data_IF_038457084222
#
_entry.id   IF_038457084222
#
_cell.length_a   1.000
_cell.length_b   1.000
_cell.length_c   1.000
_cell.angle_alpha   90.00
_cell.angle_beta   90.00
_cell.angle_gamma   90.00
#
_symmetry.space_group_name_H-M   'P 1'
#
loop_
_entity.id
_entity.type
_entity.pdbx_description
1 polymer ?
#
# COMPACT_ATOMS: atom_id res chain seq x y z
N UNK A 1 13.41 -5.04 16.48
CA UNK A 1 13.69 -4.78 15.02
C UNK A 1 14.99 -6.11 14.79
N UNK A 2 14.77 -7.20 14.22
CA UNK A 2 15.90 -7.86 13.38
C UNK A 2 15.89 -7.63 11.86
N UNK A 3 17.10 -6.49 11.38
CA UNK A 3 17.55 -6.17 10.00
C UNK A 3 17.82 -7.79 9.36
N UNK A 4 17.02 -7.97 8.33
CA UNK A 4 17.76 -9.42 7.54
C UNK A 4 18.46 -8.61 6.06
N UNK A 5 19.09 -9.04 5.67
CA UNK A 5 20.17 -8.98 4.95
C UNK A 5 20.37 -7.44 4.04
N UNK A 6 21.51 -6.90 3.52
CA UNK A 6 21.62 -5.88 2.47
C UNK A 6 21.52 -6.60 0.86
N UNK A 7 20.82 -5.84 0.32
CA UNK A 7 20.36 -6.37 -0.75
C UNK A 7 20.62 -5.69 -1.75
N UNK A 8 22.22 -6.10 -2.77
CA UNK A 8 22.19 -4.82 -4.20
C UNK A 8 22.27 -5.83 -5.13
N UNK A 9 21.38 -5.58 -5.76
CA UNK A 9 21.02 -6.40 -6.82
C UNK A 9 20.75 -8.04 -6.71
N UNK A 10 20.11 -8.23 -6.07
CA UNK A 10 20.12 -9.63 -5.52
C UNK A 10 18.03 -9.93 -5.50
N UNK A 11 17.65 -11.59 -5.00
CA UNK A 11 16.54 -11.47 -5.05
C UNK A 11 16.38 -11.79 -3.85
N UNK A 12 14.83 -11.27 -3.65
CA UNK A 12 13.94 -11.40 -2.19
C UNK A 12 13.29 -12.19 -2.37
N UNK A 13 13.58 -13.74 -2.04
CA UNK A 13 12.45 -15.09 -2.19
C UNK A 13 11.33 -14.95 -1.10
N UNK A 14 10.53 -15.32 -1.81
CA UNK A 14 8.72 -15.35 -0.83
C UNK A 14 8.28 -16.80 -1.10
N UNK A 15 8.48 -17.26 -0.09
CA UNK A 15 7.89 -19.13 -0.32
C UNK A 15 6.64 -19.02 0.37
N UNK A 16 5.40 -19.10 -0.54
CA UNK A 16 4.24 -19.28 -0.33
C UNK A 16 3.58 -21.06 0.37
N UNK A 17 4.66 -21.82 0.60
CA UNK A 17 4.25 -23.14 0.63
C UNK A 17 3.33 -23.39 1.87
N UNK A 18 3.84 -22.30 2.91
CA UNK A 18 2.62 -22.20 4.15
C UNK A 18 1.70 -21.74 4.15
N UNK A 19 1.52 -21.05 3.07
CA UNK A 19 -0.11 -20.17 2.71
C UNK A 19 -1.49 -21.07 2.98
N UNK A 20 -2.17 -20.51 3.41
CA UNK A 20 -3.92 -21.18 3.89
C UNK A 20 -4.48 -19.81 4.25
N UNK A 21 -6.10 -20.42 3.70
CA UNK A 21 -7.42 -19.82 4.20
C UNK A 21 -7.21 -18.74 5.73
N UNK A 22 -6.33 -19.39 6.74
CA UNK A 22 -5.91 -19.26 8.14
C UNK A 22 -4.55 -18.17 8.28
N UNK A 23 -3.51 -18.47 7.02
CA UNK A 23 -2.48 -17.75 6.79
C UNK A 23 -2.18 -17.60 5.83
N UNK A 24 -2.96 -16.58 5.02
CA UNK A 24 -2.68 -15.92 4.09
C UNK A 24 -1.79 -14.11 4.07
N UNK A 25 -0.48 -14.41 4.79
CA UNK A 25 -0.29 -12.95 4.93
C UNK A 25 1.43 -13.90 4.86
N UNK A 26 1.92 -12.99 4.19
CA UNK A 26 4.17 -13.41 4.38
C UNK A 26 4.22 -11.58 4.18
N UNK A 27 5.47 -11.39 5.53
CA UNK A 27 5.86 -10.61 5.55
C UNK A 27 7.45 -10.63 5.84
N UNK A 28 8.06 -9.80 5.21
CA UNK A 28 9.62 -9.61 5.37
C UNK A 28 10.45 -8.03 5.72
N UNK A 29 11.24 -8.01 6.38
CA UNK A 29 12.15 -6.34 6.17
C UNK A 29 13.36 -6.49 5.48
N UNK A 30 13.65 -5.86 4.99
CA UNK A 30 15.05 -5.40 3.78
C UNK A 30 15.58 -4.40 3.45
N UNK A 31 16.85 -4.34 3.45
CA UNK A 31 17.49 -3.02 3.06
C UNK A 31 17.80 -3.25 1.89
N UNK A 32 16.90 -2.39 0.79
CA UNK A 32 17.15 -2.21 -0.39
C UNK A 32 18.20 -1.48 -0.87
N UNK A 33 19.10 -1.31 -1.69
CA UNK A 33 20.12 -0.94 -2.20
C UNK A 33 19.87 -0.41 -3.71
N UNK A 34 19.42 -0.09 -4.92
CA UNK A 34 19.50 0.29 -5.71
C UNK A 34 18.05 -0.84 -6.39
N UNK A 35 18.48 -1.42 -7.47
CA UNK A 35 17.21 -2.67 -7.85
C UNK A 35 17.50 -3.69 -6.97
N UNK A 36 16.34 -4.95 -6.97
CA UNK A 36 16.07 -6.14 -6.52
C UNK A 36 14.94 -7.19 -7.19
N UNK A 37 14.86 -7.94 -7.15
CA UNK A 37 14.05 -9.13 -7.78
C UNK A 37 13.48 -9.45 -6.82
N UNK A 38 12.13 -9.60 -6.88
CA UNK A 38 10.96 -10.53 -5.84
C UNK A 38 10.56 -11.78 -6.74
N UNK A 39 10.99 -13.48 -5.98
CA UNK A 39 10.84 -13.89 -6.21
C UNK A 39 9.55 -15.00 -5.83
N UNK A 40 8.43 -15.08 -5.95
CA UNK A 40 7.35 -15.66 -5.45
C UNK A 40 7.10 -16.70 -5.68
N UNK A 41 7.08 -17.82 -5.30
CA UNK A 41 7.25 -19.48 -4.97
C UNK A 41 6.48 -20.16 -4.60
N UNK A 42 5.92 -21.29 -4.94
CA UNK A 42 5.30 -22.24 -4.24
C UNK A 42 3.47 -21.34 -4.39
N UNK A 43 3.22 -20.67 -5.43
CA UNK A 43 1.79 -19.87 -4.78
C UNK A 43 1.08 -21.14 -5.15
N UNK A 44 -0.20 -21.29 -4.06
CA UNK A 44 -1.41 -21.92 -3.70
C UNK A 44 -2.45 -21.79 -4.88
N UNK A 45 -2.66 -23.04 -5.55
CA UNK A 45 -4.24 -22.93 -6.35
C UNK A 45 -5.37 -22.31 -6.24
N UNK A 46 -5.50 -22.44 -5.09
CA UNK A 46 -6.65 -22.14 -4.41
C UNK A 46 -7.01 -20.58 -3.88
N UNK A 47 -5.58 -19.66 -4.24
CA UNK A 47 -6.15 -18.08 -3.96
C UNK A 47 -6.30 -17.50 -5.54
N UNK A 48 -7.55 -16.35 -5.35
CA UNK A 48 -7.78 -15.88 -6.60
C UNK A 48 -6.71 -14.73 -7.12
N UNK A 49 -6.31 -14.09 -5.91
CA UNK A 49 -4.74 -13.28 -6.72
C UNK A 49 -3.89 -12.77 -4.97
N UNK A 50 -2.78 -12.71 -5.23
CA UNK A 50 -2.00 -12.39 -4.61
C UNK A 50 -2.06 -10.50 -4.53
N UNK A 51 -1.82 -9.63 -3.50
CA UNK A 51 -1.92 -8.38 -2.93
C UNK A 51 -0.10 -8.50 -2.63
N UNK A 52 0.45 -7.86 -3.53
CA UNK A 52 1.88 -7.49 -3.40
C UNK A 52 2.01 -5.97 -2.87
N UNK A 53 2.47 -5.62 -1.42
CA UNK A 53 2.94 -4.62 -1.04
C UNK A 53 3.99 -4.40 -0.60
N UNK A 54 4.75 -3.23 -0.77
CA UNK A 54 5.84 -2.60 -0.49
C UNK A 54 6.19 -1.09 0.02
N UNK A 55 6.73 -1.23 1.25
CA UNK A 55 6.23 0.33 2.48
C UNK A 55 7.70 0.76 2.64
N UNK A 56 8.11 1.41 2.45
CA UNK A 56 8.96 2.25 2.29
C UNK A 56 8.46 3.20 3.48
N UNK A 57 9.81 4.28 4.47
CA UNK A 57 9.85 5.21 5.45
C UNK A 57 9.53 6.51 4.93
N UNK A 58 10.31 6.62 4.40
CA UNK A 58 10.67 8.01 3.59
C UNK A 58 11.19 8.33 2.53
N UNK A 59 11.81 7.29 1.53
CA UNK A 59 12.08 7.71 0.19
C UNK A 59 11.80 6.59 -0.34
N UNK A 60 11.43 7.09 -1.44
CA UNK A 60 9.84 6.11 -2.70
C UNK A 60 10.94 5.02 -3.37
N UNK A 61 10.35 4.06 -3.64
CA UNK A 61 10.75 3.05 -4.64
C UNK A 61 9.65 2.78 -5.17
N UNK A 62 10.00 2.10 -6.55
CA UNK A 62 9.73 1.83 -7.79
C UNK A 62 8.87 0.13 -7.76
N UNK A 63 7.76 -0.38 -7.60
CA UNK A 63 7.51 -1.65 -8.09
C UNK A 63 7.18 -1.51 -9.28
N UNK A 64 7.58 -2.98 -10.22
CA UNK A 64 6.66 -3.28 -11.31
C UNK A 64 6.67 -4.92 -11.29
N UNK A 65 5.66 -5.33 -12.19
CA UNK A 65 5.38 -6.36 -12.87
C UNK A 65 6.48 -6.81 -14.32
N UNK A 66 7.60 -5.35 -14.77
CA UNK A 66 7.55 -5.84 -15.80
C UNK A 66 9.44 -5.39 -15.50
N UNK A 67 10.59 -6.00 -16.11
CA UNK A 67 12.13 -5.60 -15.85
C UNK A 67 11.86 -4.15 -16.13
N UNK A 68 11.61 -3.97 -17.77
CA UNK A 68 11.55 -2.77 -18.27
C UNK A 68 11.12 -1.32 -17.88
N UNK A 69 10.14 -1.61 -16.84
CA UNK A 69 9.43 -0.35 -16.19
C UNK A 69 8.55 0.38 -17.26
N UNK A 70 8.03 -0.67 -18.30
CA UNK A 70 6.93 -0.08 -19.34
C UNK A 70 6.17 0.63 -18.79
N UNK A 71 5.30 1.36 -19.88
CA UNK A 71 4.43 2.41 -19.13
C UNK A 71 3.10 1.73 -18.42
N UNK A 72 2.13 2.17 -17.58
CA UNK A 72 1.17 1.19 -16.72
C UNK A 72 1.70 0.17 -16.16
N UNK A 73 2.86 -0.68 -16.31
CA UNK A 73 3.29 -2.01 -15.45
C UNK A 73 3.78 -1.48 -14.02
N UNK A 74 4.18 -0.37 -13.94
CA UNK A 74 4.70 0.06 -12.36
C UNK A 74 4.38 1.00 -11.74
N UNK A 75 4.42 0.99 -10.47
CA UNK A 75 4.28 2.24 -9.43
C UNK A 75 5.55 2.75 -8.79
N UNK A 76 5.26 3.99 -8.56
CA UNK A 76 6.67 4.99 -7.65
C UNK A 76 6.09 5.39 -6.17
N UNK A 77 6.18 5.10 -5.55
CA UNK A 77 5.83 5.97 -3.92
C UNK A 77 6.30 5.09 -2.84
N UNK A 78 5.97 5.82 -1.58
CA UNK A 78 6.43 5.01 -0.28
C UNK A 78 5.13 3.80 -0.13
N UNK A 79 3.70 3.75 -0.25
CA UNK A 79 3.04 2.69 0.30
C UNK A 79 2.71 2.57 -1.19
N UNK A 80 3.15 1.15 -1.76
CA UNK A 80 2.99 1.07 -3.30
C UNK A 80 2.25 -0.49 -3.35
N UNK A 81 1.63 -0.94 -4.52
CA UNK A 81 1.28 -2.17 -4.75
C UNK A 81 0.87 -2.80 -5.82
N UNK A 82 0.96 -3.64 -5.97
CA UNK A 82 0.82 -4.43 -7.46
C UNK A 82 -0.18 -6.07 -7.07
N UNK A 83 -0.79 -6.12 -8.07
CA UNK A 83 -1.94 -7.44 -7.69
C UNK A 83 -1.53 -8.40 -8.88
N UNK A 84 -0.89 -9.95 -8.54
CA UNK A 84 -1.06 -11.25 -9.04
C UNK A 84 -2.17 -12.03 -9.19
N UNK A 85 -3.13 -12.17 -10.47
CA UNK A 85 -3.92 -12.86 -10.71
C UNK A 85 -3.55 -14.23 -10.98
N UNK A 86 -4.21 -15.18 -10.25
CA UNK A 86 -3.78 -16.55 -10.10
C UNK A 86 -3.98 -16.98 -11.45
N UNK A 87 -2.98 -17.65 -12.59
CA UNK A 87 -3.03 -17.71 -13.47
C UNK A 87 -2.78 -19.41 -13.94
N UNK A 88 -3.04 -20.14 -12.57
CA UNK A 88 -2.12 -21.41 -12.55
C UNK A 88 -0.88 -21.77 -12.09
N UNK A 89 -0.09 -20.88 -12.19
CA UNK A 89 1.04 -20.79 -12.07
C UNK A 89 1.83 -20.64 -10.09
N UNK A 90 2.57 -21.74 -10.88
CA UNK A 90 3.04 -21.98 -9.04
C UNK A 90 4.63 -20.71 -8.82
N UNK A 91 4.90 -19.67 -9.96
CA UNK A 91 5.85 -18.91 -9.71
C UNK A 91 5.62 -17.47 -10.25
N UNK A 92 6.00 -16.17 -9.71
CA UNK A 92 5.52 -15.17 -10.48
C UNK A 92 7.16 -14.38 -9.90
N UNK A 93 7.34 -13.54 -10.35
CA UNK A 93 8.57 -12.25 -10.50
C UNK A 93 7.81 -10.85 -10.59
N UNK A 94 8.62 -10.28 -9.58
CA UNK A 94 8.06 -8.78 -9.36
C UNK A 94 9.51 -8.00 -9.31
N UNK A 95 10.27 -6.65 -10.09
CA UNK A 95 10.97 -5.92 -10.43
C UNK A 95 10.62 -4.87 -9.23
N UNK A 96 11.93 -4.09 -8.07
CA UNK A 96 12.29 -3.32 -7.24
C UNK A 96 13.02 -2.01 -8.01
N UNK A 97 12.89 -1.44 -7.68
CA UNK A 97 13.98 -0.44 -8.33
C UNK A 97 14.01 0.79 -7.06
N UNK A 98 15.15 1.45 -6.57
CA UNK A 98 15.39 2.42 -5.87
C UNK A 98 16.73 3.28 -5.93
N UNK A 99 17.10 4.88 -5.86
CA UNK A 99 18.15 5.27 -5.63
C UNK A 99 19.45 4.20 -5.06
N UNK A 100 20.67 3.89 -5.64
CA UNK A 100 21.66 2.94 -5.46
C UNK A 100 22.36 3.71 -4.42
N UNK A 101 22.59 5.04 -4.18
CA UNK A 101 23.03 5.96 -3.52
C UNK A 101 22.28 5.89 -2.17
N UNK A 102 21.18 5.37 -1.27
CA UNK A 102 20.48 5.61 -0.47
C UNK A 102 20.02 4.20 0.08
N UNK A 103 20.73 4.26 0.92
CA UNK A 103 19.95 2.26 1.57
C UNK A 103 18.99 2.53 2.04
N UNK A 104 17.90 1.85 1.90
CA UNK A 104 16.49 2.09 2.76
C UNK A 104 15.92 0.99 2.99
N UNK A 105 15.37 0.54 4.24
CA UNK A 105 14.52 -0.28 4.88
C UNK A 105 13.28 -0.42 4.01
N UNK A 106 12.39 -1.77 3.69
CA UNK A 106 11.46 -1.83 3.24
C UNK A 106 10.62 -2.56 3.80
N UNK A 107 9.35 -3.00 4.21
CA UNK A 107 8.50 -3.61 4.19
C UNK A 107 7.67 -4.41 3.24
N UNK A 108 8.49 -5.90 2.70
CA UNK A 108 7.55 -6.84 1.64
C UNK A 108 6.53 -7.45 2.39
N UNK A 109 5.33 -7.36 2.08
CA UNK A 109 4.18 -8.11 2.29
C UNK A 109 3.31 -8.65 1.30
N UNK A 110 2.99 -10.18 1.38
CA UNK A 110 2.48 -10.77 0.41
C UNK A 110 1.20 -11.07 0.95
N UNK A 111 -0.29 -10.89 0.27
CA UNK A 111 -1.42 -11.32 1.11
C UNK A 111 -2.57 -11.92 0.22
N UNK A 112 -2.60 -13.79 0.14
CA UNK A 112 -3.25 -14.34 -0.61
C UNK A 112 -5.05 -14.01 -0.02
N UNK A 113 -5.61 -13.85 -1.48
CA UNK A 113 -7.07 -13.89 -1.58
C UNK A 113 -7.97 -14.60 -2.35
N UNK A 114 -9.00 -14.86 -1.82
CA UNK A 114 -9.95 -15.47 -2.31
C UNK A 114 -10.28 -15.10 -3.81
N UNK A 115 -11.06 -15.80 -4.41
CA UNK A 115 -11.49 -16.09 -5.90
C UNK A 115 -13.19 -14.88 -5.62
N UNK A 116 -13.65 -15.27 -4.68
CA UNK A 116 -14.73 -14.43 -4.22
C UNK A 116 -14.52 -12.89 -3.83
N UNK A 117 -13.36 -12.68 -3.13
CA UNK A 117 -13.24 -11.40 -2.81
C UNK A 117 -12.74 -10.61 -3.51
N UNK A 118 -13.77 -9.49 -3.51
CA UNK A 118 -13.19 -8.00 -4.49
C UNK A 118 -11.54 -7.86 -4.44
N UNK A 119 -11.74 -7.21 -5.68
CA UNK A 119 -9.96 -7.08 -6.08
C UNK A 119 -9.72 -5.65 -6.01
N UNK A 120 -8.87 -4.96 -4.56
CA UNK A 120 -8.98 -3.92 -4.80
C UNK A 120 -8.03 -2.71 -5.71
N UNK A 121 -8.96 -1.77 -5.97
CA UNK A 121 -8.66 -1.03 -7.32
C UNK A 121 -8.47 -1.50 -8.46
N UNK A 122 -9.07 -2.61 -8.61
CA UNK A 122 -9.68 -3.08 -10.21
C UNK A 122 -10.46 -2.24 -10.64
N UNK A 123 -11.40 -1.30 -10.41
CA UNK A 123 -11.85 -0.49 -11.03
C UNK A 123 -11.47 1.19 -11.08
N UNK A 124 -10.01 0.87 -11.34
CA UNK A 124 -9.37 1.89 -11.73
C UNK A 124 -9.53 2.69 -13.23
N UNK A 125 -9.97 4.27 -12.72
CA UNK A 125 -9.62 5.29 -14.15
C UNK A 125 -9.35 6.55 -13.76
N UNK A 126 -8.28 6.25 -13.09
CA UNK A 126 -8.31 7.52 -12.67
C UNK A 126 -6.04 7.68 -12.18
N UNK A 127 -5.72 6.38 -11.90
CA UNK A 127 -4.55 5.99 -11.44
C UNK A 127 -3.56 5.38 -12.98
N UNK A 128 -1.80 5.39 -12.53
CA UNK A 128 -1.62 4.74 -13.74
C UNK A 128 -1.50 3.65 -14.28
N UNK A 129 -1.48 2.86 -13.04
CA UNK A 129 -1.80 1.29 -13.69
C UNK A 129 -2.72 0.86 -13.37
N UNK A 130 -3.38 -0.17 -14.94
CA UNK A 130 -4.53 -0.79 -15.09
C UNK A 130 -5.40 -1.33 -13.45
N UNK A 131 -4.45 -1.76 -12.96
CA UNK A 131 -4.93 -2.18 -11.39
C UNK A 131 -4.28 -1.75 -9.94
N UNK A 132 -4.95 -1.03 -9.96
CA UNK A 132 -4.61 0.20 -8.58
C UNK A 132 -4.50 -0.15 -7.08
N UNK A 133 -3.84 -1.54 -6.10
CA UNK A 133 -4.25 -2.19 -5.19
C UNK A 133 -3.32 -0.71 -4.06
N UNK A 134 -3.59 0.28 -4.23
CA UNK A 134 -2.91 0.98 -3.34
C UNK A 134 -3.86 2.09 -3.16
N UNK A 135 -3.47 3.63 -1.92
CA UNK A 135 -4.25 4.79 -2.20
C UNK A 135 -3.21 6.16 -2.23
N UNK A 136 -3.67 6.93 -3.37
CA UNK A 136 -2.54 8.31 -3.46
C UNK A 136 -3.15 8.80 -2.36
N UNK A 137 -2.20 9.35 -1.75
CA UNK A 137 -2.21 10.26 -0.40
C UNK A 137 -1.20 11.43 -0.31
N UNK A 138 -2.06 12.63 -0.45
CA UNK A 138 -1.88 14.09 -0.40
C UNK A 138 -2.06 14.66 1.24
N UNK A 139 -0.65 15.37 1.74
CA UNK A 139 -1.06 15.54 2.89
C UNK A 139 -0.88 17.26 2.73
N UNK A 140 -1.91 18.12 2.83
CA UNK A 140 -2.14 19.33 2.97
C UNK A 140 -1.96 19.94 4.47
N UNK A 141 -1.77 20.89 4.23
CA UNK A 141 -1.52 21.66 5.73
C UNK A 141 -2.16 21.38 7.00
N UNK A 142 -3.06 21.12 6.96
CA UNK A 142 -4.40 20.57 8.27
C UNK A 142 -5.42 19.71 7.81
N UNK A 143 -5.30 18.92 6.37
CA UNK A 143 -5.42 17.95 5.70
C UNK A 143 -5.04 17.13 5.23
N UNK A 144 -5.39 15.65 5.32
CA UNK A 144 -5.11 14.21 4.33
C UNK A 144 -5.86 14.33 3.63
N UNK A 145 -5.95 13.99 2.29
CA UNK A 145 -6.59 13.78 1.20
C UNK A 145 -5.87 12.30 1.55
N UNK A 146 -7.03 11.28 0.80
CA UNK A 146 -6.63 9.81 0.47
C UNK A 146 -7.46 9.50 -0.74
N UNK A 147 -7.20 9.20 -2.05
CA UNK A 147 -7.61 8.90 -3.44
C UNK A 147 -7.48 7.67 -3.40
N UNK A 148 -8.53 6.47 -3.18
CA UNK A 148 -8.39 5.23 -3.69
C UNK A 148 -9.45 4.89 -4.65
N UNK A 149 -9.35 3.48 -5.44
CA UNK A 149 -10.07 3.54 -6.53
C UNK A 149 -10.87 2.14 -5.98
N UNK A 150 -12.40 2.27 -6.78
CA UNK A 150 -13.37 1.18 -7.07
C UNK A 150 -12.63 -0.05 -6.59
N UNK A 151 -13.06 -1.58 -5.74
CA UNK A 151 -13.19 -2.67 -6.20
C UNK A 151 -13.90 -3.70 -7.41
N UNK A 152 -12.96 -4.49 -8.27
CA UNK A 152 -13.38 -5.25 -9.36
C UNK A 152 -13.89 -6.60 -8.47
N UNK A 153 -14.53 -7.37 -9.48
CA UNK A 153 -14.97 -8.52 -9.02
C UNK A 153 -13.47 -9.18 -9.83
N UNK A 154 -13.41 -10.44 -9.70
CA UNK A 154 -12.41 -11.19 -10.17
C UNK A 154 -12.71 -11.42 -11.63
N UNK A 155 -13.43 -11.57 -12.04
CA UNK A 155 -13.43 -11.10 -13.92
C UNK A 155 -13.18 -10.32 -14.61
N UNK A 156 -12.34 -9.51 -13.50
CA UNK A 156 -12.33 -8.07 -14.12
C UNK A 156 -13.49 -6.92 -13.94
N UNK A 157 -14.83 -7.24 -13.58
CA UNK A 157 -16.03 -6.52 -14.02
C UNK A 157 -16.03 -5.88 -12.91
N UNK A 158 -16.45 -4.18 -13.24
CA UNK A 158 -17.30 -3.20 -11.69
C UNK A 158 -17.92 -3.88 -11.54
N UNK A 159 -18.17 -4.09 -10.39
CA UNK A 159 -19.55 -4.57 -9.88
C UNK A 159 -20.58 -3.25 -10.13
N UNK A 160 -21.91 -3.32 -10.75
CA UNK A 160 -22.50 -2.79 -10.65
C UNK A 160 -24.22 -3.12 -9.59
N UNK A 161 -24.13 -2.02 -8.34
CA UNK A 161 -24.47 -2.65 -7.33
C UNK A 161 -23.97 -1.71 -5.34
N UNK A 162 -24.87 -1.85 -4.50
CA UNK A 162 -24.64 -1.71 -3.53
C UNK A 162 -23.26 -2.35 -2.63
N UNK A 163 -21.71 -1.64 -3.31
CA UNK A 163 -20.94 -1.82 -3.03
C UNK A 163 -20.58 -1.16 -1.30
N UNK A 164 -20.65 -1.72 -0.50
CA UNK A 164 -20.50 -1.27 1.01
C UNK A 164 -18.89 -1.27 1.31
N UNK A 165 -18.61 0.24 1.85
CA UNK A 165 -17.07 1.08 2.01
C UNK A 165 -17.39 0.81 3.37
N UNK A 166 -16.35 1.07 4.23
CA UNK A 166 -16.12 1.48 5.18
C UNK A 166 -14.90 1.73 5.48
N UNK A 167 -14.63 3.14 5.77
CA UNK A 167 -13.56 3.63 6.50
C UNK A 167 -12.69 3.75 7.94
N UNK A 168 -11.69 3.11 8.29
CA UNK A 168 -11.19 3.37 9.41
C UNK A 168 -10.05 4.03 9.37
N UNK A 169 -9.29 4.62 10.64
CA UNK A 169 -7.77 5.12 10.89
C UNK A 169 -7.51 4.54 12.13
N UNK A 170 -6.18 4.47 12.07
CA UNK A 170 -5.73 4.25 13.10
C UNK A 170 -4.16 5.13 13.44
N UNK A 171 -4.34 5.82 14.76
CA UNK A 171 -3.25 6.20 15.00
C UNK A 171 -2.35 6.31 15.31
N UNK A 172 -1.15 6.21 14.90
CA UNK A 172 -0.01 5.74 15.35
C UNK A 172 0.18 6.43 16.46
N UNK A 173 1.37 6.00 17.25
CA UNK A 173 2.04 6.40 18.53
C UNK A 173 1.97 7.75 18.24
N UNK A 174 2.12 8.66 19.35
CA UNK A 174 2.21 9.87 19.42
C UNK A 174 3.72 10.24 19.60
N UNK A 175 4.18 11.41 18.81
CA UNK A 175 5.66 11.51 18.89
C UNK A 175 6.74 10.75 18.42
N UNK A 176 5.98 8.95 17.81
CA UNK A 176 6.67 8.31 17.00
C UNK A 176 7.00 8.41 15.79
N UNK A 177 8.34 8.92 15.53
CA UNK A 177 8.51 9.47 14.02
C UNK A 177 9.50 8.72 13.90
N UNK A 178 9.56 6.85 14.13
CA UNK A 178 10.74 6.43 14.08
C UNK A 178 10.43 5.40 13.10
N UNK A 179 10.73 4.79 11.73
CA UNK A 179 10.96 4.08 10.59
C UNK A 179 10.31 2.85 11.56
N UNK A 180 10.67 2.44 12.72
CA UNK A 180 10.04 1.27 13.19
C UNK A 180 8.46 1.09 13.64
N UNK A 181 8.20 2.48 14.63
CA UNK A 181 6.99 2.75 14.78
C UNK A 181 5.74 2.78 13.41
N UNK A 182 6.07 3.51 12.37
CA UNK A 182 5.94 3.26 11.10
C UNK A 182 5.22 2.07 10.53
N UNK A 183 6.21 1.05 10.33
CA UNK A 183 6.25 -0.25 10.08
C UNK A 183 5.43 -1.57 11.07
N UNK A 184 5.44 -0.71 12.31
CA UNK A 184 4.84 -1.50 13.56
C UNK A 184 3.23 -1.09 12.95
N UNK A 185 2.97 0.50 12.36
CA UNK A 185 1.95 0.62 12.28
C UNK A 185 1.06 -0.11 11.17
N UNK A 186 2.08 -0.19 10.19
CA UNK A 186 1.03 -1.15 8.91
C UNK A 186 0.68 -2.63 9.30
N UNK A 187 1.90 -3.18 10.02
CA UNK A 187 1.57 -4.61 10.61
C UNK A 187 0.62 -4.65 10.97
N UNK A 188 0.00 -4.23 11.72
CA UNK A 188 -1.15 -3.91 12.86
C UNK A 188 -2.25 -3.98 11.84
N UNK A 189 -2.39 -3.61 10.95
CA UNK A 189 -3.38 -2.82 9.85
C UNK A 189 -3.51 -3.68 8.75
N UNK A 190 -2.70 -4.67 8.41
CA UNK A 190 -2.87 -6.07 7.28
C UNK A 190 -3.46 -6.40 6.77
N UNK A 191 -4.59 -6.82 7.85
CA UNK A 191 -5.57 -7.91 7.77
C UNK A 191 -6.63 -7.38 7.76
N UNK A 192 -8.21 -7.55 7.25
CA UNK A 192 -8.96 -6.67 7.57
C UNK A 192 -9.52 -6.89 9.15
N UNK A 193 -9.41 -8.28 9.54
CA UNK A 193 -9.51 -8.26 10.99
C UNK A 193 -8.51 -7.43 11.90
N UNK A 194 -7.12 -7.57 11.72
CA UNK A 194 -6.16 -6.43 12.31
C UNK A 194 -6.73 -4.57 12.08
N UNK A 195 -7.40 -4.53 10.79
CA UNK A 195 -8.16 -3.14 10.21
C UNK A 195 -9.53 -3.20 11.81
N UNK A 196 -10.21 -4.03 11.60
CA UNK A 196 -11.26 -3.88 12.58
C UNK A 196 -11.09 -3.74 14.09
N UNK A 197 -10.04 -4.76 14.41
CA UNK A 197 -9.58 -4.63 15.94
C UNK A 197 -8.49 -3.25 16.25
N UNK A 198 -7.64 -2.70 15.62
CA UNK A 198 -6.68 -1.72 15.97
C UNK A 198 -7.36 -0.11 15.51
N UNK A 199 -8.22 -0.50 14.29
CA UNK A 199 -8.80 0.74 13.47
C UNK A 199 -10.00 1.24 14.32
N UNK A 200 -9.90 2.80 14.10
CA UNK A 200 -11.70 3.18 14.64
C UNK A 200 -12.62 3.50 13.56
N UNK A 201 -13.17 3.00 13.33
CA UNK A 201 -14.46 3.02 11.93
C UNK A 201 -15.08 4.80 12.21
N UNK A 202 -14.52 5.42 10.40
CA UNK A 202 -15.06 6.68 11.02
C UNK A 202 -16.45 6.83 10.22
N UNK A 203 -16.54 6.18 8.86
CA UNK A 203 -18.35 6.18 8.03
C UNK A 203 -18.17 4.88 7.27
N UNK A 204 -19.20 4.40 7.21
CA UNK A 204 -19.81 3.54 6.19
C UNK A 204 -20.99 4.48 5.44
N UNK A 205 -20.49 3.74 3.99
CA UNK A 205 -21.57 4.28 3.28
C UNK A 205 -21.82 3.45 1.99
N UNK A 206 -22.39 3.28 0.70
CA UNK A 206 -22.83 2.85 -0.26
C UNK A 206 -22.91 3.44 -1.16
N UNK A 207 -21.22 3.33 -1.72
CA UNK A 207 -21.39 3.91 -3.29
C UNK A 207 -19.98 4.08 -3.62
N UNK A 208 -19.32 3.89 -5.12
CA UNK A 208 -18.35 4.17 -5.63
C UNK A 208 -17.72 5.40 -5.37
N UNK A 209 -17.18 5.65 -3.91
CA UNK A 209 -16.22 6.59 -3.91
C UNK A 209 -14.60 6.67 -3.70
N UNK A 210 -14.62 7.55 -4.47
CA UNK A 210 -12.77 8.01 -4.92
C UNK A 210 -12.14 8.71 -3.59
N UNK A 211 -12.11 9.48 -2.76
CA UNK A 211 -11.63 10.63 -2.50
C UNK A 211 -12.11 10.94 -0.60
N UNK A 212 -11.29 10.69 0.03
CA UNK A 212 -11.68 10.94 1.44
C UNK A 212 -10.69 11.87 1.60
N UNK A 213 -11.16 12.91 2.28
CA UNK A 213 -10.69 14.05 3.08
C UNK A 213 -10.22 14.28 4.82
N UNK A 214 -9.88 14.14 5.68
CA UNK A 214 -9.90 13.67 6.68
C UNK A 214 -9.11 15.01 7.38
N UNK A 215 -8.76 15.27 9.00
CA UNK A 215 -8.22 16.85 9.28
C UNK A 215 -6.95 15.83 10.10
N UNK A 216 -5.76 16.46 9.16
CA UNK A 216 -4.34 16.37 9.74
C UNK A 216 -4.53 16.40 11.24
N UNK A 217 -3.74 15.96 12.35
CA UNK A 217 -2.95 16.76 13.49
C UNK A 217 -1.32 16.68 13.72
N UNK A 218 -0.64 17.92 13.64
CA UNK A 218 0.72 17.94 13.84
C UNK A 218 1.33 16.55 14.87
N UNK A 219 2.13 16.03 14.21
CA UNK A 219 3.27 15.12 15.36
C UNK A 219 2.57 13.83 15.76
N UNK A 220 1.38 13.63 14.91
CA UNK A 220 0.53 11.73 15.12
C UNK A 220 0.37 11.74 13.78
N UNK A 221 1.09 10.36 13.34
CA UNK A 221 1.07 9.55 12.29
C UNK A 221 -0.53 9.05 12.27
N UNK A 222 -1.01 9.18 10.51
CA UNK A 222 -2.35 7.80 10.88
C UNK A 222 -2.54 6.90 9.72
N UNK A 223 -2.57 6.23 10.15
CA UNK A 223 -3.06 5.14 9.18
C UNK A 223 -4.13 5.17 8.67
N UNK A 224 -4.39 4.96 7.31
CA UNK A 224 -6.01 5.15 6.72
C UNK A 224 -6.27 3.90 5.81
N UNK A 225 -7.37 3.27 6.28
CA UNK A 225 -7.89 1.84 5.67
C UNK A 225 -8.80 2.35 5.26
N UNK A 226 -9.03 1.41 4.12
CA UNK A 226 -10.46 1.29 3.16
C UNK A 226 -11.12 0.28 2.76
N UNK A 227 -12.10 -0.48 3.64
CA UNK A 227 -12.66 -1.61 3.54
C UNK A 227 -13.44 -1.54 2.54
N UNK A 228 -13.62 -2.80 1.65
CA UNK A 228 -14.95 -2.68 0.83
C UNK A 228 -15.74 -4.22 0.99
N UNK A 229 -16.64 -4.19 0.79
CA UNK A 229 -17.26 -5.20 1.21
C UNK A 229 -18.32 -5.68 -0.08
N UNK A 230 -18.77 -7.16 -0.43
CA UNK A 230 -19.39 -6.87 -1.82
C UNK A 230 -19.73 -8.35 -1.82
N UNK A 231 -21.29 -8.55 -1.67
CA UNK A 231 -21.94 -9.92 -1.37
C UNK A 231 -21.35 -10.87 0.18
N UNK A 232 -20.74 -10.03 0.62
CA UNK A 232 -20.24 -10.83 2.12
C UNK A 232 -19.03 -11.54 2.20
N UNK A 233 -18.90 -11.04 1.07
CA UNK A 233 -16.27 -11.13 1.10
C UNK A 233 -16.06 -9.25 1.01
N UNK A 234 -14.54 -8.77 1.44
CA UNK A 234 -14.17 -8.20 1.39
C UNK A 234 -12.68 -8.13 1.29
N UNK A 235 -12.32 -6.98 1.00
CA UNK A 235 -10.94 -6.62 0.64
C UNK A 235 -10.37 -5.32 1.51
N UNK A 236 -9.33 -4.95 1.49
CA UNK A 236 -8.47 -4.04 1.94
C UNK A 236 -7.50 -3.42 1.15
N UNK A 237 -8.11 -2.14 1.03
CA UNK A 237 -7.24 -1.54 0.62
C UNK A 237 -6.15 -0.29 1.74
N UNK A 238 -4.74 -0.41 1.70
CA UNK A 238 -4.25 0.26 2.79
C UNK A 238 -3.17 1.37 2.10
N UNK A 239 -3.14 2.15 3.13
CA UNK A 239 -2.12 2.75 3.01
C UNK A 239 -1.83 3.59 4.87
N UNK A 240 -0.74 4.15 4.95
CA UNK A 240 -0.16 5.31 6.00
C UNK A 240 0.11 6.19 5.43
N UNK A 241 -0.69 6.78 6.05
CA UNK A 241 -0.69 8.50 6.25
C UNK A 241 0.37 8.87 7.45
N UNK A 242 1.95 9.07 7.77
CA UNK A 242 3.08 9.15 8.72
C UNK A 242 2.48 10.79 8.30
N UNK A 243 1.96 12.31 9.00
CA UNK A 243 2.38 13.24 9.00
C UNK A 243 3.50 13.54 9.36
N UNK A 244 4.55 14.03 8.22
CA UNK A 244 5.80 14.61 8.25
C UNK A 244 5.43 16.00 9.13
N UNK A 245 5.67 15.36 10.62
CA UNK A 245 6.70 16.89 10.85
C UNK A 245 7.57 18.06 10.44
N UNK A 246 6.93 18.70 9.86
CA UNK A 246 7.64 19.99 9.27
C UNK A 246 8.81 20.57 10.26
N UNK A 247 9.66 19.73 10.98
CA UNK A 247 10.74 20.22 12.12
C UNK A 247 11.98 19.16 11.39
N UNK A 248 12.38 20.43 10.86
CA UNK A 248 13.97 20.03 10.30
C UNK A 248 13.87 19.66 8.86
N UNK A 249 14.52 21.35 8.11
CA UNK A 249 15.31 21.98 8.00
C UNK A 249 15.22 22.92 7.08
N UNK A 250 15.55 24.03 7.40
CA UNK A 250 15.26 25.05 6.54
C UNK A 250 16.02 25.29 5.27
N UNK A 251 15.59 24.70 3.86
CA UNK A 251 16.20 24.62 2.47
C UNK A 251 15.24 26.50 1.95
N UNK A 252 16.37 27.57 2.56
CA UNK A 252 16.27 28.55 1.44
C UNK A 252 16.66 28.71 0.11
N UNK A 253 16.16 28.17 -0.98
CA UNK A 253 15.99 28.90 -2.40
C UNK A 253 14.61 29.37 -3.20
N UNK A 254 14.57 30.77 -2.96
CA UNK A 254 13.54 31.89 -3.64
C UNK A 254 13.13 31.45 -5.23
N UNK A 255 12.52 31.85 -5.82
CA UNK A 255 11.60 33.67 -5.18
C UNK A 255 10.56 34.09 -5.10
N UNK A 256 10.30 34.97 -4.26
CA UNK A 256 9.75 36.45 -4.60
C UNK A 256 8.41 36.25 -5.53
N UNK A 257 7.14 36.01 -4.83
CA UNK A 257 6.13 37.05 -5.25
C UNK A 257 5.44 37.95 -3.91
N UNK A 258 5.71 39.12 -4.10
CA UNK A 258 5.50 40.37 -3.29
C UNK A 258 3.55 40.63 -3.03
N UNK A 259 3.61 40.65 -1.83
CA UNK A 259 2.27 40.99 -2.04
C UNK A 259 2.41 42.67 -2.39
N UNK A 260 1.20 43.20 -2.98
CA UNK A 260 0.31 44.20 -3.12
C UNK A 260 -0.86 44.12 -3.27
N UNK A 261 -1.55 44.64 -2.49
CA UNK A 261 -2.68 44.87 -1.97
C UNK A 261 -3.04 46.28 -1.81
N UNK A 262 -3.78 46.95 -2.57
CA UNK A 262 -4.78 47.89 -2.18
C UNK A 262 -5.61 47.37 -1.63
#
# INVERSE_FOLDING_TARGET
MHILALFVGGTIPVNLSSFNSSNNVFKTYEVLQGSADISIENIPFDFGYLLIQVHSFKNPVSLSNTSDFAPDTYVNGTNIGLIFIQDMSSYVQYYLSSDPNVNKTILLSVIGHNIKDPIPGGCNLTFDVKIAPFQKVTNEYNLIRVDAQAPALYDGYCPEGEIRIEMYHMYLEEWDLTEAGYFAGIEKMLTVNGVEQNGRKQFRMVAMFKRIVMKQYRSIGKSCMVLWYFLGYSCALRDIVSSKSHYFSPDISSPQFLLTLF
#
